data_IF_683864456705
#
_entry.id   IF_683864456705
#
_cell.length_a   1.000
_cell.length_b   1.000
_cell.length_c   1.000
_cell.angle_alpha   90.00
_cell.angle_beta   90.00
_cell.angle_gamma   90.00
#
_symmetry.space_group_name_H-M   'P 1'
#
loop_
_entity.id
_entity.type
_entity.pdbx_description
1 polymer ?
#
# COMPACT_ATOMS: atom_id res chain seq x y z
N UNK A 1 21.31 -4.19 -12.34
CA UNK A 1 20.71 -4.60 -12.23
C UNK A 1 21.14 -6.19 -12.68
N UNK A 2 21.93 -6.34 -13.79
CA UNK A 2 22.24 -7.36 -14.40
C UNK A 2 23.37 -8.53 -13.23
N UNK A 3 23.88 -7.98 -12.42
CA UNK A 3 24.26 -8.71 -11.39
C UNK A 3 23.32 -9.59 -10.22
N UNK A 4 21.70 -8.32 -9.75
CA UNK A 4 20.99 -9.06 -8.91
C UNK A 4 20.20 -10.18 -9.77
N UNK A 5 20.46 -10.49 -11.26
CA UNK A 5 19.16 -11.12 -11.90
C UNK A 5 20.22 -12.22 -12.29
N UNK A 6 21.25 -12.51 -13.12
CA UNK A 6 21.65 -12.88 -13.74
C UNK A 6 22.55 -13.90 -12.64
N UNK A 7 22.82 -13.57 -10.93
CA UNK A 7 23.43 -14.32 -10.13
C UNK A 7 22.63 -15.32 -9.51
N UNK A 8 20.91 -14.90 -9.89
CA UNK A 8 20.58 -16.67 -9.63
C UNK A 8 19.34 -16.56 -10.80
N UNK A 9 19.80 -16.39 -11.45
CA UNK A 9 19.50 -17.09 -12.90
C UNK A 9 17.79 -17.70 -13.11
N UNK A 10 16.73 -16.18 -12.11
CA UNK A 10 15.89 -16.42 -12.01
C UNK A 10 15.20 -17.30 -10.92
N UNK A 11 16.20 -17.85 -10.45
CA UNK A 11 15.80 -19.04 -9.34
C UNK A 11 16.44 -18.45 -7.98
N UNK A 12 15.56 -17.35 -7.80
CA UNK A 12 15.48 -16.88 -5.97
C UNK A 12 15.59 -18.06 -4.68
N UNK A 13 16.14 -17.80 -4.07
CA UNK A 13 16.23 -18.90 -2.78
C UNK A 13 15.88 -18.06 -1.28
N UNK A 14 14.63 -18.73 -1.48
CA UNK A 14 13.90 -18.44 -0.26
C UNK A 14 14.07 -19.82 0.86
N UNK A 15 14.17 -19.57 2.39
CA UNK A 15 14.17 -20.56 3.61
C UNK A 15 12.53 -21.19 3.69
N UNK A 16 12.41 -22.14 4.52
CA UNK A 16 11.08 -22.82 4.33
C UNK A 16 9.98 -21.30 5.25
N UNK A 17 10.39 -21.11 6.01
CA UNK A 17 9.71 -20.19 6.99
C UNK A 17 9.00 -19.08 5.91
N UNK A 18 10.26 -18.49 4.96
CA UNK A 18 9.76 -17.33 4.30
C UNK A 18 8.51 -17.67 3.01
N UNK A 19 8.70 -18.91 2.68
CA UNK A 19 8.09 -19.66 1.41
C UNK A 19 6.42 -20.13 2.39
N UNK A 20 6.79 -20.37 3.22
CA UNK A 20 5.22 -20.88 4.40
C UNK A 20 4.52 -19.69 4.76
N UNK A 21 5.46 -18.32 4.94
CA UNK A 21 4.63 -16.90 5.38
C UNK A 21 4.11 -16.45 4.17
N UNK A 22 5.03 -16.45 2.90
CA UNK A 22 4.11 -16.08 1.59
C UNK A 22 2.77 -16.47 1.56
N UNK A 23 3.11 -18.18 1.95
CA UNK A 23 1.48 -19.56 1.45
C UNK A 23 0.63 -18.65 2.36
N UNK A 24 0.87 -18.60 3.89
CA UNK A 24 -0.01 -17.68 4.80
C UNK A 24 -0.81 -16.16 3.95
N UNK A 25 0.28 -15.50 3.74
CA UNK A 25 -0.37 -14.43 3.26
C UNK A 25 -1.00 -13.95 2.26
N UNK A 26 -0.93 -15.44 1.28
CA UNK A 26 -2.05 -15.57 -0.11
C UNK A 26 -2.98 -16.01 0.44
N UNK A 27 -2.63 -17.34 1.37
CA UNK A 27 -4.25 -17.44 1.45
C UNK A 27 -4.98 -16.69 2.43
N UNK A 28 -4.30 -15.54 3.66
CA UNK A 28 -5.00 -14.95 4.53
C UNK A 28 -6.04 -13.77 2.76
N UNK A 29 -5.19 -13.39 2.05
CA UNK A 29 -5.46 -12.19 0.98
C UNK A 29 -7.02 -13.22 0.44
N UNK A 30 -6.99 -14.22 -0.26
CA UNK A 30 -7.89 -15.00 -0.64
C UNK A 30 -8.99 -15.22 0.08
N UNK A 31 -8.65 -15.71 1.43
CA UNK A 31 -9.82 -16.25 2.75
C UNK A 31 -10.54 -14.82 2.85
N UNK A 32 -10.21 -13.51 2.72
CA UNK A 32 -10.70 -12.17 3.26
C UNK A 32 -11.71 -12.15 1.71
N UNK A 33 -11.35 -12.11 0.69
CA UNK A 33 -12.14 -11.93 -0.13
C UNK A 33 -13.11 -12.70 -0.42
N UNK A 34 -13.13 -14.37 -0.67
CA UNK A 34 -14.38 -14.97 -0.32
C UNK A 34 -15.59 -15.10 1.05
N UNK A 35 -14.85 -14.33 2.41
CA UNK A 35 -15.60 -14.58 3.01
C UNK A 35 -16.45 -13.11 3.07
N UNK A 36 -15.98 -11.85 2.45
CA UNK A 36 -16.51 -11.32 2.03
C UNK A 36 -17.83 -11.08 1.53
N UNK A 37 -17.29 -11.92 0.05
CA UNK A 37 -18.21 -12.52 -1.24
C UNK A 37 -19.52 -13.24 -0.05
N UNK A 38 -19.05 -13.76 0.54
CA UNK A 38 -20.37 -15.41 0.93
C UNK A 38 -20.83 -14.36 2.17
N UNK A 39 -20.41 -13.38 3.33
CA UNK A 39 -21.24 -12.85 4.10
C UNK A 39 -22.07 -11.30 3.17
N UNK A 40 -21.34 -10.45 2.43
CA UNK A 40 -22.27 -9.01 1.97
C UNK A 40 -22.62 -9.97 0.63
N UNK A 41 -23.22 -10.70 -0.18
CA UNK A 41 -23.14 -11.07 -1.48
C UNK A 41 -23.85 -9.30 -2.33
N UNK A 42 -23.10 -9.06 -3.46
CA UNK A 42 -23.50 -8.54 -4.19
C UNK A 42 -23.10 -7.02 -3.94
N UNK A 43 -22.40 -6.75 -2.77
CA UNK A 43 -21.70 -5.37 -1.97
C UNK A 43 -20.63 -5.56 -3.36
N UNK A 44 -20.40 -4.02 -3.67
CA UNK A 44 -19.02 -3.18 -4.20
C UNK A 44 -18.18 -3.65 -3.37
N UNK A 45 -17.11 -4.80 -3.69
CA UNK A 45 -15.78 -4.77 -2.79
C UNK A 45 -14.29 -4.34 -3.42
N UNK A 46 -14.14 -4.51 -4.69
CA UNK A 46 -13.27 -4.03 -5.73
C UNK A 46 -12.24 -5.88 -5.47
N UNK A 47 -12.55 -6.33 -5.26
CA UNK A 47 -11.92 -7.66 -4.73
C UNK A 47 -10.17 -7.34 -5.40
N UNK A 48 -9.84 -8.21 -4.61
CA UNK A 48 -8.03 -8.49 -5.31
C UNK A 48 -8.01 -10.07 -6.11
N UNK A 49 -8.72 -10.76 -5.69
CA UNK A 49 -8.66 -12.12 -6.63
C UNK A 49 -7.99 -11.94 -7.42
N UNK A 50 -7.36 -12.99 -8.09
CA UNK A 50 -6.49 -13.12 -9.29
C UNK A 50 -4.82 -11.78 -8.90
N UNK A 51 -5.34 -11.02 -8.38
CA UNK A 51 -3.78 -10.37 -7.96
C UNK A 51 -3.50 -10.40 -6.52
N UNK A 52 -3.55 -11.73 -6.07
CA UNK A 52 -3.36 -11.87 -4.51
C UNK A 52 -2.04 -11.70 -3.72
N UNK A 53 -1.09 -12.08 -5.13
CA UNK A 53 0.27 -11.34 -5.16
C UNK A 53 0.67 -9.94 -4.04
N UNK A 54 -0.08 -9.20 -4.10
CA UNK A 54 -0.15 -8.13 -3.76
C UNK A 54 0.28 -7.71 -2.35
N UNK A 55 -0.46 -8.52 -1.79
CA UNK A 55 -0.09 -9.08 -0.02
C UNK A 55 0.94 -9.14 0.20
N UNK A 56 1.57 -10.00 -0.19
CA UNK A 56 3.13 -10.52 0.21
C UNK A 56 3.94 -9.67 -0.26
N UNK A 57 4.28 -9.06 -1.68
CA UNK A 57 5.08 -8.27 -2.01
C UNK A 57 4.90 -6.99 -1.50
N UNK A 58 3.98 -6.13 -1.02
CA UNK A 58 3.75 -5.10 0.02
C UNK A 58 4.42 -5.50 0.99
N UNK A 59 3.84 -6.44 2.02
CA UNK A 59 4.31 -7.11 2.77
C UNK A 59 6.43 -7.12 3.34
N UNK A 60 6.59 -7.99 2.04
CA UNK A 60 7.69 -8.02 2.21
C UNK A 60 8.74 -6.60 1.60
N UNK A 61 7.78 -5.94 1.21
CA UNK A 61 8.59 -4.60 0.68
C UNK A 61 8.81 -3.58 2.12
N UNK A 62 7.99 -3.70 2.83
CA UNK A 62 7.60 -3.22 4.21
C UNK A 62 8.65 -3.59 5.32
N UNK A 63 9.12 -4.84 5.10
CA UNK A 63 10.13 -6.20 5.84
C UNK A 63 11.09 -5.23 5.34
N UNK A 64 11.30 -5.21 4.12
CA UNK A 64 12.88 -5.13 3.35
C UNK A 64 12.79 -3.48 3.55
N UNK A 65 12.19 -2.63 4.16
CA UNK A 65 12.41 -1.45 4.06
C UNK A 65 12.63 -0.78 5.38
N UNK A 66 12.21 -1.28 6.39
CA UNK A 66 13.12 -1.76 8.24
C UNK A 66 13.56 -2.22 8.23
N UNK A 67 14.13 -3.51 7.61
CA UNK A 67 15.14 -3.57 7.41
C UNK A 67 16.97 -2.57 6.63
N UNK A 68 16.31 -1.89 6.35
CA UNK A 68 17.32 -1.23 5.47
C UNK A 68 17.16 0.11 6.70
N UNK A 69 16.50 0.33 7.75
CA UNK A 69 16.52 1.64 8.21
C UNK A 69 15.82 2.42 8.07
N UNK A 70 14.86 1.72 7.17
CA UNK A 70 13.29 3.32 6.51
C UNK A 70 12.59 3.46 7.75
N UNK A 71 12.01 4.29 8.68
CA UNK A 71 11.36 4.35 9.83
C UNK A 71 9.75 4.69 9.38
N UNK A 72 9.27 5.01 8.16
CA UNK A 72 8.21 5.67 7.64
C UNK A 72 7.49 4.57 5.92
N UNK A 73 6.82 4.12 5.88
CA UNK A 73 6.12 4.20 4.64
C UNK A 73 4.65 4.38 4.36
N UNK A 74 4.26 5.55 3.03
CA UNK A 74 3.41 6.20 2.75
C UNK A 74 2.77 5.22 1.46
N UNK A 75 1.60 5.16 1.65
CA UNK A 75 1.07 4.44 0.36
C UNK A 75 0.06 4.95 -0.21
N UNK A 76 -0.16 5.13 -1.59
CA UNK A 76 -0.83 5.57 -2.43
C UNK A 76 -1.42 4.47 -3.41
N UNK A 77 -3.08 4.62 -3.31
CA UNK A 77 -3.41 3.50 -4.17
C UNK A 77 -5.03 3.17 -4.46
N UNK A 78 -5.23 2.60 -5.93
CA UNK A 78 -6.80 2.58 -5.97
C UNK A 78 -7.51 1.93 -5.23
N UNK A 79 -8.77 1.49 -6.03
CA UNK A 79 -9.76 0.14 -4.98
C UNK A 79 -9.55 -0.95 -5.34
N UNK A 80 -9.01 -1.25 -5.87
CA UNK A 80 -8.77 -3.06 -5.99
C UNK A 80 -7.91 -3.15 -5.60
N UNK A 81 -8.53 -4.03 -4.69
CA UNK A 81 -7.66 -4.94 -2.98
C UNK A 81 -7.80 -4.03 -2.02
N UNK A 82 -7.56 -2.70 -2.14
CA UNK A 82 -7.84 -1.71 -1.17
C UNK A 82 -8.20 -2.15 0.25
N UNK A 83 -9.37 -2.61 0.21
CA UNK A 83 -10.04 -3.66 1.58
C UNK A 83 -9.49 -4.77 2.10
N UNK A 84 -8.15 -5.32 0.89
CA UNK A 84 -7.38 -6.82 1.64
C UNK A 84 -6.01 -5.69 2.20
N UNK A 85 -5.81 -4.41 1.60
CA UNK A 85 -4.88 -4.16 2.12
C UNK A 85 -5.14 -3.57 3.52
N UNK A 86 -6.12 -3.00 3.53
CA UNK A 86 -6.44 -2.23 5.20
C UNK A 86 -6.30 -3.57 6.11
N UNK A 87 -6.93 -4.20 5.66
CA UNK A 87 -6.91 -5.87 6.93
C UNK A 87 -5.83 -5.86 6.93
N UNK A 88 -5.25 -7.05 5.61
CA UNK A 88 -4.50 -7.96 6.15
C UNK A 88 -2.81 -7.24 6.19
N UNK A 89 -2.46 -6.03 5.68
CA UNK A 89 -1.48 -5.01 5.77
C UNK A 89 -1.15 -4.01 6.57
N UNK A 90 -2.33 -3.16 6.85
CA UNK A 90 -2.50 -2.37 7.87
C UNK A 90 -2.74 -2.62 8.96
N UNK A 91 -3.38 -3.78 9.08
CA UNK A 91 -3.78 -4.36 10.36
C UNK A 91 -5.26 -3.21 10.72
N UNK A 92 -6.18 -3.32 9.87
CA UNK A 92 -7.56 -2.54 9.93
C UNK A 92 -8.12 -3.90 10.90
N UNK A 93 -8.98 -3.67 12.20
CA UNK A 93 -10.02 -4.40 12.79
C UNK A 93 -11.18 -4.52 11.68
N UNK A 94 -10.94 -6.36 11.31
CA UNK A 94 -12.18 -7.10 10.26
C UNK A 94 -13.27 -6.45 11.02
N UNK A 95 -13.81 -6.53 12.29
CA UNK A 95 -15.03 -6.36 12.40
C UNK A 95 -15.18 -5.03 12.18
N UNK A 96 -14.91 -3.47 11.93
CA UNK A 96 -14.81 -2.57 11.99
C UNK A 96 -14.91 -2.24 10.15
N UNK A 97 -14.82 -3.05 9.88
CA UNK A 97 -14.74 -3.27 8.46
C UNK A 97 -16.50 -3.47 7.75
N UNK A 98 -17.03 -4.81 8.51
CA UNK A 98 -17.76 -5.39 8.80
C UNK A 98 -19.00 -4.63 8.92
N UNK A 99 -18.86 -3.85 10.24
CA UNK A 99 -19.44 -2.88 10.39
C UNK A 99 -20.16 -2.20 9.27
N UNK A 100 -19.01 -1.39 8.45
CA UNK A 100 -19.44 -0.39 7.41
C UNK A 100 -19.78 -0.96 6.22
N UNK A 101 -19.58 -2.38 6.00
CA UNK A 101 -20.79 -3.18 5.08
C UNK A 101 -22.33 -3.54 5.60
N UNK A 102 -22.21 -3.32 7.23
CA UNK A 102 -23.63 -3.30 6.92
C UNK A 102 -24.73 -2.10 7.54
N UNK A 103 -23.53 -0.83 7.04
CA UNK A 103 -24.01 0.44 6.86
C UNK A 103 -24.00 0.89 8.67
N UNK A 104 -23.12 0.40 9.35
CA UNK A 104 -22.93 1.10 11.02
C UNK A 104 -21.90 1.90 10.33
N UNK A 105 -22.15 3.03 10.68
CA UNK A 105 -20.92 4.14 11.03
C UNK A 105 -21.02 4.93 12.12
N UNK A 106 -19.79 4.70 13.19
CA UNK A 106 -19.48 5.52 14.11
C UNK A 106 -19.98 7.05 13.84
N UNK A 107 -20.78 7.58 14.69
CA UNK A 107 -20.50 8.93 14.71
C UNK A 107 -19.16 10.14 14.27
N UNK A 108 -18.88 10.05 13.55
CA UNK A 108 -17.31 10.57 12.62
C UNK A 108 -18.16 12.18 12.49
N UNK A 109 -16.71 12.81 12.80
CA UNK A 109 -17.17 14.48 12.28
C UNK A 109 -17.09 14.34 10.99
N UNK A 110 -17.91 14.53 10.15
CA UNK A 110 -18.08 15.10 8.70
C UNK A 110 -19.22 14.56 7.96
N UNK A 111 -19.32 14.70 6.62
CA UNK A 111 -20.21 13.85 5.76
C UNK A 111 -19.65 12.45 5.54
N UNK A 112 -19.15 11.90 5.46
CA UNK A 112 -18.02 10.94 5.35
C UNK A 112 -17.70 10.44 4.23
N UNK A 113 -16.98 9.15 3.59
CA UNK A 113 -16.90 8.69 2.53
C UNK A 113 -17.19 7.06 2.44
N UNK A 114 -17.04 6.41 1.02
CA UNK A 114 -17.18 5.16 0.90
C UNK A 114 -16.26 4.47 1.50
N UNK A 115 -16.37 3.56 1.77
CA UNK A 115 -15.37 2.69 2.70
C UNK A 115 -14.06 1.86 2.07
N UNK A 116 -13.80 1.93 0.87
CA UNK A 116 -13.15 1.82 0.11
C UNK A 116 -12.22 3.66 -0.20
N UNK A 117 -12.46 4.44 0.02
CA UNK A 117 -11.54 5.32 0.30
C UNK A 117 -10.88 6.11 1.40
N UNK A 118 -11.15 5.00 2.52
CA UNK A 118 -10.20 5.10 4.19
C UNK A 118 -9.17 5.22 3.97
N UNK A 119 -8.34 6.55 4.24
CA UNK A 119 -7.20 6.07 4.19
C UNK A 119 -6.87 5.11 5.76
N UNK A 120 -5.75 4.95 6.41
CA UNK A 120 -5.49 4.48 7.91
C UNK A 120 -3.79 4.47 8.30
N UNK A 121 -3.74 4.09 9.50
CA UNK A 121 -2.05 4.51 9.98
C UNK A 121 -1.93 3.69 11.08
N UNK A 122 -0.72 3.06 11.31
CA UNK A 122 -0.60 1.85 11.82
C UNK A 122 0.78 1.89 11.69
N UNK A 123 1.72 1.10 13.19
CA UNK A 123 2.85 0.86 13.08
C UNK A 123 3.12 -0.89 13.01
N UNK A 124 4.27 -1.37 11.92
CA UNK A 124 4.39 -2.67 11.47
C UNK A 124 5.84 -3.41 12.01
N UNK A 125 5.77 -4.05 12.41
CA UNK A 125 6.77 -4.81 12.97
C UNK A 125 7.75 -5.20 12.12
N UNK A 126 8.82 -4.99 12.07
CA UNK A 126 9.86 -5.41 10.62
C UNK A 126 10.92 -6.03 11.89
N UNK A 127 12.49 -6.83 10.98
CA UNK A 127 13.54 -7.30 11.25
C UNK A 127 13.91 -6.10 12.15
N UNK A 128 13.89 -4.71 11.28
CA UNK A 128 14.75 -3.71 11.61
C UNK A 128 14.40 -2.99 12.75
N UNK A 129 13.08 -3.58 13.02
CA UNK A 129 12.29 -2.61 14.11
C UNK A 129 11.00 -1.93 13.37
N UNK A 130 10.08 -1.45 14.69
CA UNK A 130 9.03 -1.10 13.83
C UNK A 130 8.92 -0.09 13.06
N UNK A 131 8.07 0.14 11.70
CA UNK A 131 8.08 1.09 10.68
C UNK A 131 6.26 1.43 10.74
N UNK A 132 6.11 3.07 10.78
CA UNK A 132 4.92 3.39 10.77
C UNK A 132 5.02 3.59 9.28
N UNK A 133 3.45 3.17 9.57
CA UNK A 133 2.16 2.73 7.61
C UNK A 133 1.41 3.77 7.89
N UNK A 134 1.40 4.81 6.73
CA UNK A 134 0.43 5.80 6.22
C UNK A 134 -0.21 5.37 4.97
N UNK A 135 -1.89 4.74 4.91
CA UNK A 135 -2.02 4.57 3.48
C UNK A 135 -2.71 6.12 3.32
N UNK A 136 -2.67 7.01 2.42
CA UNK A 136 -3.37 7.63 2.10
C UNK A 136 -5.14 7.90 1.77
N UNK A 137 -6.05 8.82 2.06
CA UNK A 137 -7.00 9.01 1.46
C UNK A 137 -7.23 9.57 0.13
N UNK A 138 -8.11 9.04 -0.80
CA UNK A 138 -8.02 9.05 -2.25
C UNK A 138 -9.55 9.13 -2.23
N UNK A 139 -10.32 10.18 -3.98
CA UNK A 139 -11.21 10.12 -3.68
C UNK A 139 -11.31 9.11 -4.53
N UNK A 140 -12.70 8.83 -5.86
CA UNK A 140 -12.56 8.03 -6.61
C UNK A 140 -11.80 8.18 -8.53
N UNK A 141 -11.29 9.56 -8.25
CA UNK A 141 -11.06 9.85 -9.38
C UNK A 141 -9.53 9.23 -9.26
N UNK A 142 -8.83 8.41 -10.20
CA UNK A 142 -7.72 7.58 -9.88
C UNK A 142 -6.85 8.31 -10.59
N UNK A 143 -5.30 7.84 -10.21
CA UNK A 143 -4.08 8.49 -10.27
C UNK A 143 -4.03 9.85 -9.39
N UNK A 144 -4.94 10.91 -8.70
CA UNK A 144 -4.62 11.78 -8.68
C UNK A 144 -3.94 11.71 -6.80
N UNK A 145 -4.00 10.71 -5.80
CA UNK A 145 -3.59 10.39 -5.00
C UNK A 145 -2.22 10.68 -5.01
N UNK A 146 -1.52 10.29 -5.99
CA UNK A 146 -0.02 10.07 -6.24
C UNK A 146 1.03 10.88 -6.03
N UNK A 147 0.45 12.72 -6.34
CA UNK A 147 0.95 13.49 -6.28
C UNK A 147 0.82 13.58 -4.43
N UNK A 148 -0.20 13.57 -4.36
CA UNK A 148 -0.33 13.72 -3.13
C UNK A 148 0.07 13.22 -2.13
N UNK A 149 0.60 12.14 -2.33
CA UNK A 149 1.52 10.96 -1.47
C UNK A 149 2.99 11.56 -1.55
N UNK A 150 3.59 11.81 -2.89
CA UNK A 150 4.36 12.47 -2.91
C UNK A 150 4.88 13.67 -1.81
N UNK A 151 3.85 14.76 -1.70
CA UNK A 151 3.94 15.73 -1.25
C UNK A 151 4.10 15.76 0.13
N UNK A 152 3.06 14.71 0.39
CA UNK A 152 3.33 14.30 1.95
C UNK A 152 4.39 13.48 2.42
N UNK A 153 5.15 12.70 1.41
CA UNK A 153 6.63 11.92 2.11
C UNK A 153 7.74 13.09 1.90
N UNK A 154 7.08 14.12 1.03
CA UNK A 154 8.06 15.14 1.37
C UNK A 154 7.93 16.23 2.54
N UNK A 155 7.02 16.31 3.01
CA UNK A 155 6.77 17.24 3.92
C UNK A 155 7.52 16.49 5.34
N UNK A 156 7.34 14.86 5.65
CA UNK A 156 8.07 14.05 6.57
C UNK A 156 9.25 14.05 6.40
N UNK A 157 10.30 13.89 4.82
CA UNK A 157 11.32 13.82 5.16
C UNK A 157 12.19 15.41 5.15
N UNK A 158 11.35 16.56 4.99
CA UNK A 158 11.70 17.58 5.51
C UNK A 158 11.45 18.10 7.38
N UNK A 159 10.42 17.39 7.55
CA UNK A 159 10.63 17.33 9.24
C UNK A 159 11.54 16.57 9.51
N UNK A 160 12.05 15.42 9.07
CA UNK A 160 12.82 14.62 9.85
C UNK A 160 14.73 14.54 9.40
N UNK A 161 14.91 15.72 8.42
CA UNK A 161 16.29 16.20 8.04
C UNK A 161 16.47 14.90 6.76
N UNK A 162 15.62 14.30 6.37
CA UNK A 162 15.98 13.24 5.54
C UNK A 162 16.43 14.04 4.38
N UNK A 163 17.34 14.72 3.70
CA UNK A 163 17.94 14.81 2.36
C UNK A 163 17.86 14.25 1.36
N UNK A 164 18.30 13.03 2.22
CA UNK A 164 18.12 11.91 0.71
C UNK A 164 17.33 10.94 0.72
N UNK A 165 16.34 11.07 0.96
CA UNK A 165 15.02 10.13 1.02
C UNK A 165 15.17 8.81 1.68
N UNK A 166 16.31 8.67 2.59
CA UNK A 166 16.13 7.05 2.77
C UNK A 166 15.37 6.86 4.31
N UNK A 167 14.64 7.81 4.85
CA UNK A 167 14.03 7.10 5.85
C UNK A 167 12.35 6.89 5.73
N UNK A 168 11.93 7.49 4.78
CA UNK A 168 10.25 7.68 4.45
C UNK A 168 10.49 7.45 3.13
N UNK A 169 9.62 6.41 2.90
CA UNK A 169 9.23 5.73 1.38
C UNK A 169 7.94 5.79 0.81
N UNK A 170 8.07 6.37 -0.43
CA UNK A 170 6.59 6.41 -0.94
C UNK A 170 6.32 5.35 -1.73
N UNK A 171 5.03 4.43 -1.64
CA UNK A 171 4.91 3.46 -2.85
C UNK A 171 3.25 4.05 -3.15
N UNK A 172 3.03 3.88 -4.62
CA UNK A 172 2.35 3.84 -5.43
C UNK A 172 1.92 2.83 -6.24
N UNK A 173 0.11 2.80 -5.52
CA UNK A 173 -0.34 0.76 -6.54
C UNK A 173 -1.45 2.06 -7.47
N UNK A 174 -0.77 1.37 -8.85
CA UNK A 174 -1.99 1.83 -9.98
C UNK A 174 -2.68 0.74 -10.51
N UNK A 175 -3.83 0.99 -11.22
CA UNK A 175 -4.57 0.91 -12.37
C UNK A 175 -3.58 0.63 -13.54
N UNK A 176 -3.63 -0.83 -14.29
CA UNK A 176 -3.19 -0.49 -15.69
C UNK A 176 -3.75 0.24 -16.67
N UNK A 177 -4.79 0.46 -16.77
CA UNK A 177 -5.53 1.48 -17.68
C UNK A 177 -5.77 2.84 -17.35
N UNK A 178 -5.73 2.65 -16.27
CA UNK A 178 -5.20 4.76 -15.49
C UNK A 178 -4.18 5.01 -15.62
N UNK A 179 -2.67 4.41 -15.16
CA UNK A 179 -1.36 4.55 -15.05
C UNK A 179 -0.66 4.77 -16.78
N UNK A 180 -1.41 4.41 -17.47
CA UNK A 180 -1.07 4.94 -19.22
C UNK A 180 -2.12 6.32 -19.34
N UNK A 181 -3.27 6.32 -19.01
CA UNK A 181 -4.35 7.06 -19.25
C UNK A 181 -4.19 8.29 -18.72
N UNK A 182 -4.06 8.73 -17.48
CA UNK A 182 -4.36 9.72 -16.60
C UNK A 182 -3.21 10.66 -16.77
N UNK A 183 -2.77 11.90 -17.29
CA UNK A 183 -1.80 13.10 -17.45
C UNK A 183 -0.69 13.41 -15.96
N UNK A 184 -1.69 13.05 -14.92
CA UNK A 184 -1.48 13.49 -13.50
C UNK A 184 -0.14 12.30 -13.39
N UNK A 185 0.08 10.82 -13.97
CA UNK A 185 1.00 10.37 -13.63
C UNK A 185 2.41 10.85 -14.70
N UNK A 186 2.20 11.44 -15.67
CA UNK A 186 3.56 11.81 -16.20
C UNK A 186 3.74 13.06 -15.61
N UNK A 187 2.95 13.84 -15.48
CA UNK A 187 3.72 15.03 -14.53
C UNK A 187 4.07 15.04 -13.41
N UNK A 188 3.45 13.79 -12.58
CA UNK A 188 4.37 13.16 -11.10
C UNK A 188 5.60 12.63 -11.01
N UNK A 189 5.79 11.65 -12.38
CA UNK A 189 7.22 11.47 -13.47
C UNK A 189 8.21 12.70 -13.01
N UNK A 190 7.26 13.38 -13.77
CA UNK A 190 8.27 15.05 -14.38
C UNK A 190 8.73 15.56 -13.24
N UNK A 191 7.89 15.30 -12.46
CA UNK A 191 8.63 15.69 -10.63
C UNK A 191 9.24 15.07 -9.74
N UNK A 192 9.43 13.79 -10.27
CA UNK A 192 10.34 13.33 -9.10
C UNK A 192 11.76 13.21 -9.03
N UNK A 193 12.01 14.04 -9.96
CA UNK A 193 13.55 14.50 -9.77
C UNK A 193 14.01 15.77 -9.52
N UNK A 194 13.08 16.96 -9.62
CA UNK A 194 13.05 18.14 -9.61
C UNK A 194 13.38 18.66 -8.15
N UNK A 195 13.90 19.15 -7.92
CA UNK A 195 14.85 19.63 -6.41
C UNK A 195 13.96 20.02 -5.44
N UNK A 196 12.85 20.91 -5.42
CA UNK A 196 11.80 20.95 -5.15
C UNK A 196 10.61 19.93 -4.13
N UNK A 197 10.74 18.69 -5.18
CA UNK A 197 9.38 17.81 -5.37
C UNK A 197 10.44 16.65 -4.69
N UNK A 198 11.34 16.45 -5.30
CA UNK A 198 11.96 15.01 -5.57
C UNK A 198 11.72 14.49 -3.86
N UNK A 199 11.66 13.46 -3.94
CA UNK A 199 11.65 12.29 -2.33
C UNK A 199 12.61 11.27 -2.41
N UNK A 200 13.92 10.89 -3.46
CA UNK A 200 14.98 9.74 -3.53
C UNK A 200 14.39 8.76 -4.35
N UNK A 201 12.88 8.75 -4.77
CA UNK A 201 12.52 8.06 -6.21
C UNK A 201 11.00 6.95 -5.16
N UNK A 202 10.36 6.49 -5.98
CA UNK A 202 9.34 6.31 -5.76
C UNK A 202 9.14 4.49 -6.26
N UNK A 203 8.58 3.55 -5.41
CA UNK A 203 8.55 2.61 -5.59
C UNK A 203 6.65 1.73 -6.03
#
# INVERSE_FOLDING_TARGET
IQQRLESVVGQPSFNQDEKRTFLEELTAAEGLERYLGAKFPGAKRFSLEGGDALIPMTKELIRHAGKSGMREVVIGMAHRGRLNMLVNVLGKKPQDLFDEFAGKHDETWGTGDVKYHQGFSADFATPGGDVHLALAFNPSHLEIVNPVVIGSVRARQDRLGDNHGSKVLPITIHGDSAIAGQGVVAETFNMSLARGFCVGGTV
#
